data_IF_161697335358
#
_entry.id   IF_161697335358
#
_cell.length_a   1.000
_cell.length_b   1.000
_cell.length_c   1.000
_cell.angle_alpha   90.00
_cell.angle_beta   90.00
_cell.angle_gamma   90.00
#
_symmetry.space_group_name_H-M   'P 1'
#
loop_
_entity.id
_entity.type
_entity.pdbx_description
1 polymer ?
#
# COMPACT_ATOMS: atom_id res chain seq x y z
N UNK A 1 -28.72 6.45 4.46
CA UNK A 1 -27.61 7.31 5.48
C UNK A 1 -26.43 6.74 4.98
N UNK A 2 -25.60 7.77 4.74
CA UNK A 2 -24.19 7.22 4.38
C UNK A 2 -23.38 6.44 5.36
N UNK A 3 -22.74 5.39 5.11
CA UNK A 3 -21.99 4.76 6.22
C UNK A 3 -20.86 5.37 7.07
N UNK A 4 -20.27 6.42 5.80
CA UNK A 4 -18.96 6.90 6.29
C UNK A 4 -19.61 8.33 7.38
N UNK A 5 -20.52 8.78 7.78
CA UNK A 5 -21.08 9.93 8.52
C UNK A 5 -21.49 9.22 10.22
N UNK A 6 -21.90 7.99 10.49
CA UNK A 6 -22.63 7.54 11.49
C UNK A 6 -21.55 8.19 12.47
N UNK A 7 -20.02 7.97 12.69
CA UNK A 7 -19.66 8.60 13.31
C UNK A 7 -19.16 9.52 13.54
N UNK A 8 -19.53 10.78 12.79
CA UNK A 8 -19.13 12.07 12.82
C UNK A 8 -21.00 12.79 13.25
N UNK A 9 -21.75 11.88 12.96
CA UNK A 9 -23.44 12.19 13.29
C UNK A 9 -23.46 12.04 15.03
N UNK A 10 -22.80 10.73 15.67
CA UNK A 10 -23.07 10.59 16.83
C UNK A 10 -22.47 11.03 17.62
N UNK A 11 -21.26 12.00 17.70
CA UNK A 11 -20.21 12.69 18.28
C UNK A 11 -21.17 13.98 18.15
N UNK A 12 -21.47 14.67 17.45
CA UNK A 12 -22.38 16.25 17.57
C UNK A 12 -23.47 15.68 17.74
N UNK A 13 -24.15 14.76 17.93
CA UNK A 13 -25.21 14.69 18.61
C UNK A 13 -25.52 14.54 20.21
N UNK A 14 -24.25 13.82 20.60
CA UNK A 14 -25.14 12.94 21.99
C UNK A 14 -23.80 13.82 22.83
N UNK A 15 -22.81 14.23 22.19
CA UNK A 15 -21.63 14.81 23.30
C UNK A 15 -21.60 16.17 23.63
N UNK A 16 -21.20 16.64 24.82
CA UNK A 16 -20.85 17.86 25.04
C UNK A 16 -20.09 19.48 24.59
N UNK A 17 -20.15 20.26 24.38
CA UNK A 17 -19.62 20.74 23.35
C UNK A 17 -17.90 21.30 23.46
N UNK A 18 -17.50 20.96 24.84
CA UNK A 18 -16.17 20.99 24.76
C UNK A 18 -15.70 19.53 24.91
N UNK A 19 -16.05 18.26 24.43
CA UNK A 19 -15.81 16.82 24.34
C UNK A 19 -15.94 16.99 22.68
N UNK A 20 -17.11 17.36 22.05
CA UNK A 20 -16.79 17.85 20.67
C UNK A 20 -15.47 18.59 19.61
N UNK A 21 -15.18 19.26 20.82
CA UNK A 21 -13.90 20.47 20.15
C UNK A 21 -12.57 19.19 20.16
N UNK A 22 -12.41 18.85 21.36
CA UNK A 22 -11.56 18.01 22.02
C UNK A 22 -11.22 16.71 21.05
N UNK A 23 -12.29 15.98 20.47
CA UNK A 23 -12.65 14.52 19.69
C UNK A 23 -12.08 15.06 18.39
N UNK A 24 -12.72 15.95 17.65
CA UNK A 24 -12.33 17.03 16.92
C UNK A 24 -10.76 17.18 16.46
N UNK A 25 -9.83 17.98 17.26
CA UNK A 25 -8.65 17.98 17.30
C UNK A 25 -8.03 16.75 17.57
N UNK A 26 -8.37 15.86 18.23
CA UNK A 26 -7.76 14.43 18.24
C UNK A 26 -7.65 13.25 17.08
N UNK A 27 -9.11 13.51 16.27
CA UNK A 27 -8.94 13.11 15.03
C UNK A 27 -8.06 13.66 13.62
N UNK A 28 -7.93 15.19 13.85
CA UNK A 28 -7.00 15.84 13.21
C UNK A 28 -5.91 15.38 13.31
N UNK A 29 -5.28 15.40 14.52
CA UNK A 29 -3.97 15.14 15.01
C UNK A 29 -3.77 13.64 14.54
N UNK A 30 -5.06 13.11 14.87
CA UNK A 30 -4.62 11.41 14.20
C UNK A 30 -4.00 11.41 12.59
N UNK A 31 -5.22 11.93 12.00
CA UNK A 31 -5.48 12.20 10.75
C UNK A 31 -3.73 12.52 9.90
N UNK A 32 -3.37 13.66 10.41
CA UNK A 32 -2.09 14.08 9.93
C UNK A 32 -0.85 13.48 10.48
N UNK A 33 -0.41 13.12 11.42
CA UNK A 33 -0.04 11.83 12.18
C UNK A 33 0.22 10.54 10.61
N UNK A 34 -0.85 10.18 10.63
CA UNK A 34 -0.88 9.29 9.64
C UNK A 34 -0.30 9.63 8.42
N UNK A 35 -0.90 10.43 7.84
CA UNK A 35 -0.80 11.54 6.12
C UNK A 35 0.91 11.87 6.23
N UNK A 36 1.27 12.33 7.38
CA UNK A 36 2.65 12.34 7.52
C UNK A 36 3.65 11.38 7.20
N UNK A 37 3.28 10.29 7.57
CA UNK A 37 4.13 9.30 7.89
C UNK A 37 3.74 8.68 6.19
N UNK A 38 2.92 8.91 5.78
CA UNK A 38 2.66 7.72 4.62
C UNK A 38 3.30 9.19 3.13
N UNK A 39 3.21 10.40 3.74
CA UNK A 39 4.16 11.22 2.36
C UNK A 39 5.57 11.52 2.74
N UNK A 40 5.88 11.04 4.07
CA UNK A 40 7.45 10.94 4.23
C UNK A 40 7.71 10.04 3.45
N UNK A 41 6.89 8.29 3.89
CA UNK A 41 7.49 7.15 3.46
C UNK A 41 7.69 7.10 1.62
N UNK A 42 6.44 7.53 0.95
CA UNK A 42 6.37 7.75 -0.15
C UNK A 42 7.20 8.94 -0.92
N UNK A 43 7.58 10.24 -0.45
CA UNK A 43 8.97 10.64 -0.67
C UNK A 43 10.07 9.98 -0.28
N UNK A 44 10.53 9.89 0.34
CA UNK A 44 11.93 8.79 1.04
C UNK A 44 11.87 7.43 -0.50
N UNK A 45 10.90 6.43 -0.44
CA UNK A 45 11.32 5.54 -1.85
C UNK A 45 10.79 6.36 -3.00
N UNK A 46 10.55 7.44 -3.45
CA UNK A 46 10.69 8.19 -4.76
C UNK A 46 11.98 8.53 -4.51
N UNK A 47 12.95 9.42 -3.60
CA UNK A 47 14.18 9.83 -3.38
C UNK A 47 15.56 9.06 -3.26
N UNK A 48 15.11 8.17 -2.85
CA UNK A 48 16.03 6.76 -2.13
C UNK A 48 16.16 5.95 -3.46
N UNK A 49 15.33 4.94 -3.40
CA UNK A 49 14.91 4.29 -4.03
C UNK A 49 14.91 4.54 -5.54
N UNK A 50 14.39 5.61 -6.29
CA UNK A 50 14.77 5.93 -7.67
C UNK A 50 15.77 6.89 -8.00
N UNK A 51 15.33 8.22 -7.39
CA UNK A 51 15.94 9.18 -7.78
C UNK A 51 17.76 9.46 -7.90
N UNK A 52 17.88 9.09 -6.25
CA UNK A 52 19.27 8.66 -5.72
C UNK A 52 19.77 7.39 -6.36
N UNK A 53 19.56 6.29 -6.66
CA UNK A 53 19.70 5.21 -6.81
C UNK A 53 20.07 5.16 -8.57
N UNK A 54 19.19 5.68 -9.17
CA UNK A 54 19.18 5.97 -10.91
C UNK A 54 19.83 7.03 -11.52
N UNK A 55 19.49 8.54 -11.23
CA UNK A 55 19.54 9.23 -11.60
C UNK A 55 21.10 10.20 -10.99
N UNK A 56 21.28 10.64 -9.83
CA UNK A 56 21.89 11.03 -9.28
C UNK A 56 22.47 10.26 -7.86
N UNK A 57 23.88 9.64 -8.09
CA UNK A 57 24.18 8.68 -7.11
C UNK A 57 25.03 9.61 -6.07
N UNK A 58 25.27 10.49 -6.58
CA UNK A 58 26.76 11.46 -5.49
C UNK A 58 26.39 12.96 -5.48
N UNK A 59 25.49 13.18 -4.98
CA UNK A 59 24.88 14.45 -4.31
C UNK A 59 24.83 14.92 -3.13
N UNK A 60 25.26 16.11 -2.59
CA UNK A 60 25.16 16.17 -1.20
C UNK A 60 24.02 16.36 -0.58
N UNK A 61 24.18 16.07 0.59
CA UNK A 61 22.58 15.61 1.53
C UNK A 61 21.48 17.08 1.18
N UNK A 62 22.31 17.62 1.81
CA UNK A 62 21.10 19.03 1.29
C UNK A 62 20.13 18.83 -0.36
N UNK A 63 21.00 18.65 -0.92
CA UNK A 63 20.24 18.16 -2.27
C UNK A 63 19.28 17.12 -2.08
N UNK A 64 19.27 16.36 -1.62
CA UNK A 64 18.25 14.91 -1.93
C UNK A 64 17.43 15.72 -0.48
N UNK A 65 17.81 16.42 0.70
CA UNK A 65 16.51 16.85 1.34
C UNK A 65 16.04 17.92 0.29
N UNK A 66 16.24 18.84 -0.40
CA UNK A 66 15.36 19.66 -1.34
C UNK A 66 14.70 18.65 -2.07
N UNK A 67 15.16 17.76 -2.94
CA UNK A 67 14.04 17.05 -3.68
C UNK A 67 13.49 16.20 -2.84
N UNK A 68 13.77 15.68 -2.02
CA UNK A 68 12.28 14.76 -0.90
C UNK A 68 11.06 16.46 -0.27
N UNK A 69 11.53 17.51 -0.28
CA UNK A 69 10.86 18.36 -0.23
C UNK A 69 9.72 18.93 -0.95
N UNK A 70 10.52 18.31 -2.38
CA UNK A 70 9.41 18.82 -3.38
C UNK A 70 8.40 17.13 -3.81
N UNK A 71 9.15 16.10 -3.81
CA UNK A 71 8.39 14.78 -3.46
C UNK A 71 7.37 14.69 -2.65
N UNK A 72 7.22 15.41 -1.51
CA UNK A 72 6.69 15.57 -0.55
C UNK A 72 5.27 16.08 -0.97
N UNK A 73 5.45 17.57 -1.78
CA UNK A 73 4.71 18.30 -2.28
C UNK A 73 3.82 17.60 -3.15
N UNK A 74 4.81 17.02 -3.96
CA UNK A 74 4.15 16.31 -5.09
C UNK A 74 3.61 15.20 -4.41
N UNK A 75 3.26 14.18 -4.23
CA UNK A 75 2.58 13.13 -3.27
C UNK A 75 1.46 13.88 -2.46
N UNK A 76 1.99 14.82 -1.52
CA UNK A 76 0.63 15.64 -1.16
C UNK A 76 -0.74 15.97 -2.10
N UNK A 77 0.27 16.90 -3.06
CA UNK A 77 -1.32 17.26 -4.47
C UNK A 77 -1.66 15.81 -4.93
N UNK A 78 -0.82 15.32 -5.24
CA UNK A 78 -1.22 14.03 -5.90
C UNK A 78 -2.33 13.57 -5.06
N UNK A 79 -2.38 12.77 -4.01
CA UNK A 79 -3.21 12.78 -2.46
C UNK A 79 -4.53 13.35 -2.19
N UNK A 80 -4.59 15.02 -2.51
CA UNK A 80 -5.28 15.74 -2.52
C UNK A 80 -6.32 15.58 -3.65
N UNK A 81 -5.85 15.37 -4.48
CA UNK A 81 -6.49 15.13 -5.93
C UNK A 81 -7.23 13.88 -6.31
N UNK A 82 -6.91 12.88 -5.96
CA UNK A 82 -7.04 11.73 -5.52
C UNK A 82 -8.21 11.11 -4.65
N UNK A 83 -8.34 12.16 -3.59
CA UNK A 83 -9.36 11.80 -2.23
C UNK A 83 -10.73 12.44 -2.70
N UNK A 84 -10.60 13.85 -3.81
CA UNK A 84 -11.80 14.37 -4.14
C UNK A 84 -12.59 13.40 -5.14
N UNK A 85 -11.69 12.35 -5.80
CA UNK A 85 -12.58 11.14 -6.81
C UNK A 85 -13.15 10.06 -5.71
N UNK A 86 -12.30 9.64 -4.49
CA UNK A 86 -12.53 8.52 -3.44
C UNK A 86 -14.03 8.84 -3.19
N UNK A 87 -14.71 9.94 -3.25
CA UNK A 87 -15.94 10.57 -2.37
C UNK A 87 -17.08 9.51 -3.64
N UNK A 88 -17.08 8.93 -4.16
CA UNK A 88 -17.60 9.05 -5.26
C UNK A 88 -17.90 6.71 -5.13
N UNK A 89 -16.80 6.47 -4.71
CA UNK A 89 -16.15 4.98 -4.94
C UNK A 89 -17.00 4.42 -3.75
N UNK A 90 -18.15 4.67 -2.84
CA UNK A 90 -19.08 4.01 -1.89
C UNK A 90 -18.05 4.02 -0.68
N UNK A 91 -18.41 3.02 0.21
CA UNK A 91 -17.85 3.10 1.61
C UNK A 91 -16.25 2.72 1.83
N UNK A 92 -15.74 4.04 2.18
CA UNK A 92 -14.37 4.08 2.10
C UNK A 92 -13.65 2.79 2.83
N UNK A 93 -14.20 2.60 3.78
CA UNK A 93 -13.17 1.14 3.96
C UNK A 93 -13.72 -0.03 3.36
N UNK A 94 -14.15 -0.09 2.30
CA UNK A 94 -14.40 -0.87 1.47
C UNK A 94 -13.45 -0.82 0.07
N UNK A 95 -13.18 0.36 -0.28
CA UNK A 95 -12.25 1.18 -0.96
C UNK A 95 -10.90 0.70 -0.86
N UNK A 96 -10.83 1.12 0.23
CA UNK A 96 -9.46 0.96 1.11
C UNK A 96 -8.93 -0.85 1.08
N UNK A 97 -9.57 -1.02 1.40
CA UNK A 97 -9.69 -2.97 1.40
C UNK A 97 -9.58 -3.48 0.29
N UNK A 98 -10.33 -3.40 -0.71
CA UNK A 98 -10.03 -3.69 -2.15
C UNK A 98 -8.93 -3.56 -2.64
N UNK A 99 -8.84 -1.86 -2.62
CA UNK A 99 -7.42 -1.54 -3.36
C UNK A 99 -6.30 -2.48 -2.41
N UNK A 100 -5.96 -2.44 -1.16
CA UNK A 100 -5.01 -3.20 -0.57
C UNK A 100 -5.04 -4.43 -0.72
N UNK A 101 -6.29 -5.19 -0.87
CA UNK A 101 -6.11 -7.08 -1.19
C UNK A 101 -5.27 -6.97 -2.83
N UNK A 102 -5.35 -6.40 -3.94
CA UNK A 102 -4.46 -6.81 -5.13
C UNK A 102 -3.22 -6.59 -4.66
N UNK A 103 -2.50 -5.75 -3.61
CA UNK A 103 -1.24 -5.66 -3.23
C UNK A 103 -0.62 -7.07 -2.22
N UNK A 104 -1.48 -6.45 -1.08
CA UNK A 104 -0.65 -7.15 0.21
C UNK A 104 -0.72 -8.65 0.14
N UNK A 105 -1.53 -9.11 -0.32
CA UNK A 105 -1.45 -10.69 -0.56
C UNK A 105 0.11 -11.22 -1.22
N UNK A 106 -0.16 -10.49 -2.59
CA UNK A 106 1.43 -10.85 -3.14
C UNK A 106 2.54 -9.90 -2.64
N UNK A 107 2.26 -8.90 -1.61
CA UNK A 107 3.70 -8.96 -1.04
C UNK A 107 3.97 -9.54 0.22
N UNK A 108 3.01 -10.02 0.97
CA UNK A 108 2.90 -11.07 1.90
C UNK A 108 3.85 -12.15 1.59
N UNK A 109 3.23 -12.34 0.29
CA UNK A 109 3.53 -14.06 -0.20
C UNK A 109 5.17 -14.23 -0.11
N UNK A 110 5.65 -12.93 -0.58
CA UNK A 110 7.11 -12.56 -1.41
C UNK A 110 7.74 -13.11 -0.11
N UNK A 111 7.45 -12.34 1.32
CA UNK A 111 7.80 -12.69 2.68
C UNK A 111 7.67 -14.07 3.16
N UNK A 112 6.45 -14.64 2.66
CA UNK A 112 6.36 -16.18 3.12
C UNK A 112 7.08 -16.79 2.39
N UNK A 113 7.55 -16.54 1.11
CA UNK A 113 8.93 -16.98 0.36
C UNK A 113 10.11 -17.17 0.46
N UNK A 114 10.25 -15.92 1.27
CA UNK A 114 11.63 -15.42 1.48
C UNK A 114 12.29 -16.32 2.86
N UNK A 115 10.98 -16.40 4.03
CA UNK A 115 11.78 -17.02 5.13
C UNK A 115 10.86 -19.02 4.80
N UNK A 116 10.27 -18.68 4.33
CA UNK A 116 10.03 -20.21 4.29
C UNK A 116 10.69 -21.41 3.38
N UNK A 117 11.39 -20.47 2.31
CA UNK A 117 12.35 -21.21 1.55
C UNK A 117 13.71 -20.67 1.56
N UNK A 118 14.34 -21.14 2.26
CA UNK A 118 15.74 -21.18 2.25
C UNK A 118 16.96 -21.05 1.25
N UNK A 119 16.23 -21.63 0.29
CA UNK A 119 16.91 -21.91 -1.21
C UNK A 119 16.52 -20.47 -2.22
N UNK A 120 15.25 -19.84 -1.85
CA UNK A 120 14.66 -18.67 -2.85
C UNK A 120 15.94 -17.30 -2.98
N UNK A 121 15.61 -17.04 -4.00
CA UNK A 121 16.10 -15.82 -4.97
C UNK A 121 15.28 -14.76 -4.79
N UNK A 122 16.49 -13.78 -4.90
CA UNK A 122 16.05 -12.75 -5.43
C UNK A 122 14.76 -12.44 -6.59
N UNK A 123 15.52 -13.41 -7.70
CA UNK A 123 14.57 -13.85 -8.97
C UNK A 123 13.27 -14.31 -8.86
N UNK A 124 13.36 -14.88 -8.13
CA UNK A 124 12.21 -16.38 -7.49
C UNK A 124 11.37 -15.36 -6.77
N UNK A 125 11.69 -14.55 -5.76
CA UNK A 125 10.77 -13.03 -5.41
C UNK A 125 9.96 -12.65 -6.28
N UNK A 126 10.59 -12.10 -7.31
CA UNK A 126 10.38 -10.67 -8.32
C UNK A 126 9.64 -11.06 -9.21
N UNK A 127 9.79 -12.51 -9.66
CA UNK A 127 8.60 -13.25 -10.35
C UNK A 127 7.78 -13.49 -9.67
N UNK A 128 7.50 -14.40 -8.61
CA UNK A 128 6.74 -14.42 -7.86
C UNK A 128 5.74 -13.34 -7.30
N UNK A 129 5.94 -12.39 -7.00
CA UNK A 129 5.00 -10.73 -6.92
C UNK A 129 4.38 -10.26 -8.36
N UNK A 130 5.13 -10.70 -9.15
CA UNK A 130 4.93 -10.43 -10.64
C UNK A 130 3.34 -11.57 -10.76
N UNK A 131 3.74 -13.02 -11.08
CA UNK A 131 2.96 -13.91 -10.87
C UNK A 131 1.60 -13.72 -10.03
N UNK A 132 2.12 -13.47 -8.57
CA UNK A 132 0.77 -13.26 -7.60
C UNK A 132 -0.32 -11.98 -8.13
N UNK A 133 0.65 -10.85 -8.15
CA UNK A 133 -0.32 -9.95 -8.98
C UNK A 133 -1.18 -9.75 -9.77
N UNK A 134 -0.84 -10.64 -11.31
CA UNK A 134 -1.47 -10.85 -12.25
C UNK A 134 -2.82 -12.03 -12.04
N UNK A 135 -2.03 -13.23 -11.12
CA UNK A 135 -2.96 -13.85 -10.83
C UNK A 135 -4.43 -12.82 -9.93
N UNK A 136 -4.01 -12.46 -9.42
CA UNK A 136 -4.88 -11.41 -7.79
C UNK A 136 -5.73 -11.21 -9.55
N UNK A 137 -5.40 -9.88 -10.24
CA UNK A 137 -6.18 -9.25 -11.01
C UNK A 137 -7.46 -10.10 -12.14
N UNK A 138 -6.72 -11.40 -12.71
CA UNK A 138 -7.46 -11.88 -13.37
C UNK A 138 -8.39 -12.47 -12.83
N UNK A 139 -8.18 -13.53 -11.40
CA UNK A 139 -9.41 -13.61 -10.01
C UNK A 139 -10.20 -12.57 -9.88
N UNK A 140 -9.50 -11.45 -9.63
CA UNK A 140 -11.01 -10.21 -9.25
C UNK A 140 -11.62 -9.75 -10.87
N UNK A 141 -10.83 -10.36 -11.81
CA UNK A 141 -12.24 -10.15 -13.41
C UNK A 141 -12.99 -10.97 -13.50
N UNK A 142 -12.87 -12.15 -13.34
CA UNK A 142 -13.68 -13.47 -13.49
C UNK A 142 -14.40 -14.24 -12.60
N UNK A 143 -14.50 -13.93 -11.20
CA UNK A 143 -15.15 -14.67 -10.66
C UNK A 143 -15.49 -13.14 -9.26
N UNK A 144 -16.61 -13.58 -8.87
CA UNK A 144 -17.57 -13.00 -7.63
C UNK A 144 -17.38 -13.21 -6.35
N UNK A 145 -15.82 -13.39 -6.33
CA UNK A 145 -15.27 -13.96 -5.06
C UNK A 145 -14.92 -12.23 -4.21
N UNK A 146 -15.14 -12.77 -2.63
CA UNK A 146 -15.03 -11.40 -1.70
C UNK A 146 -13.46 -11.57 -1.70
N UNK A 147 -12.90 -9.57 -2.12
CA UNK A 147 -11.50 -8.71 -1.89
C UNK A 147 -11.20 -9.85 -0.68
N UNK A 148 -11.12 -9.71 -0.08
CA UNK A 148 -10.60 -10.65 1.38
C UNK A 148 -9.60 -12.04 0.42
N UNK A 149 -10.69 -12.78 -0.06
CA UNK A 149 -10.42 -14.01 -0.59
C UNK A 149 -8.55 -13.64 -1.46
N UNK A 150 -8.20 -12.49 -1.86
CA UNK A 150 -7.77 -11.84 -2.74
C UNK A 150 -5.80 -11.72 -2.67
N UNK A 151 -5.95 -11.77 -0.73
CA UNK A 151 -5.03 -12.13 -0.32
C UNK A 151 -4.34 -13.35 -0.13
N UNK A 152 -5.10 -14.32 0.28
CA UNK A 152 -4.73 -15.14 0.20
C UNK A 152 -4.10 -15.85 -1.07
N UNK A 153 -4.91 -16.13 -2.33
CA UNK A 153 -4.76 -16.07 -3.57
C UNK A 153 -3.49 -15.46 -4.12
N UNK A 154 -3.17 -14.32 -3.80
CA UNK A 154 -2.00 -13.36 -3.97
C UNK A 154 -0.87 -14.28 -3.66
N UNK A 155 -0.89 -14.95 -1.58
CA UNK A 155 -0.07 -15.67 -1.44
C UNK A 155 0.79 -16.98 -1.48
N UNK A 156 -0.37 -17.69 -2.19
CA UNK A 156 -0.58 -19.15 -2.54
C UNK A 156 0.36 -18.84 -4.67
N UNK A 157 -0.52 -18.07 -5.04
CA UNK A 157 0.36 -17.57 -6.52
C UNK A 157 1.91 -17.17 -6.19
N UNK A 158 1.78 -16.31 -5.56
CA UNK A 158 3.64 -16.06 -5.47
C UNK A 158 4.71 -17.46 -5.15
N UNK A 159 4.14 -18.03 -3.63
CA UNK A 159 4.80 -19.43 -3.71
C UNK A 159 4.65 -20.27 -4.36
N UNK A 160 3.68 -20.41 -5.13
CA UNK A 160 3.62 -21.40 -5.95
C UNK A 160 4.81 -21.04 -7.31
N UNK A 161 4.61 -19.76 -8.20
CA UNK A 161 5.19 -19.37 -9.11
C UNK A 161 7.32 -19.26 -8.57
N UNK A 162 7.11 -18.74 -7.39
CA UNK A 162 8.53 -18.66 -7.03
C UNK A 162 9.51 -20.00 -6.68
N UNK A 163 8.34 -20.89 -6.06
CA UNK A 163 8.95 -22.37 -5.77
C UNK A 163 9.16 -23.13 -7.34
N UNK A 164 8.24 -23.14 -8.34
CA UNK A 164 8.31 -23.26 -9.29
C UNK A 164 10.06 -22.61 -10.15
N UNK A 165 10.26 -21.59 -10.07
CA UNK A 165 11.52 -21.23 -10.27
C UNK A 165 12.82 -21.34 -9.61
N UNK A 166 12.89 -21.74 -8.61
CA UNK A 166 13.75 -22.33 -7.71
C UNK A 166 13.83 -23.90 -8.13
N UNK A 167 12.97 -24.36 -8.64
CA UNK A 167 13.14 -26.22 -9.12
C UNK A 167 13.99 -25.84 -10.18
N UNK A 168 13.33 -25.10 -11.73
CA UNK A 168 14.19 -24.67 -13.03
C UNK A 168 15.47 -24.69 -12.49
N UNK A 169 15.79 -23.59 -11.75
CA UNK A 169 17.40 -23.45 -10.60
C UNK A 169 18.00 -24.31 -10.72
N UNK A 170 17.77 -25.40 -9.76
CA UNK A 170 18.20 -26.66 -9.20
C UNK A 170 18.82 -27.68 -10.46
N UNK A 171 17.95 -27.57 -11.48
CA UNK A 171 18.19 -28.52 -12.33
C UNK A 171 19.40 -28.25 -13.20
N UNK A 172 19.55 -26.96 -12.77
CA UNK A 172 20.72 -26.43 -14.08
C UNK A 172 21.92 -26.23 -13.67
N UNK A 173 22.24 -26.69 -12.34
CA UNK A 173 23.52 -27.37 -11.56
C UNK A 173 23.70 -28.29 -11.11
#
# INVERSE_FOLDING_TARGET
TDVNYIFPTFITTHLPVGLVGLLIAAIFAAAMSSAAAELNALSTSTVIDFYQRHLKQEAPDAHYLSVSKYATGFWGLFASITALFATNLGSLIEVVNLFGSYFYGSLLGVFVLAVGFRRASSGDAFWGLIGGMMTVGIVASVTDISYLWYNLVGVVAVCVVGWFGMLRRSRLT
#
